data_IF_478742700709
#
_entry.id   IF_478742700709
#
_cell.length_a   1.000
_cell.length_b   1.000
_cell.length_c   1.000
_cell.angle_alpha   90.00
_cell.angle_beta   90.00
_cell.angle_gamma   90.00
#
_symmetry.space_group_name_H-M   'P 1'
#
loop_
_entity.id
_entity.type
_entity.pdbx_description
1 polymer ?
#
# COMPACT_ATOMS: atom_id res chain seq x y z
N UNK A 1 10.66 25.69 -9.03
CA UNK A 1 10.68 24.98 -8.05
C UNK A 1 12.63 23.87 -8.38
N UNK A 2 13.50 24.25 -6.78
CA UNK A 2 14.61 23.47 -7.21
C UNK A 2 14.20 21.36 -7.62
N UNK A 3 14.66 21.36 -8.80
CA UNK A 3 15.01 20.48 -8.99
C UNK A 3 15.32 19.07 -8.21
N UNK A 4 16.18 19.66 -6.92
CA UNK A 4 16.54 18.39 -5.82
C UNK A 4 14.82 17.94 -5.41
N UNK A 5 14.02 18.46 -5.35
CA UNK A 5 12.88 18.11 -4.23
C UNK A 5 11.78 17.48 -5.41
N UNK A 6 12.02 17.76 -6.95
CA UNK A 6 11.27 16.63 -7.72
C UNK A 6 11.73 15.40 -7.39
N UNK A 7 13.74 15.41 -7.75
CA UNK A 7 13.51 13.97 -7.81
C UNK A 7 13.57 13.32 -6.62
N UNK A 8 13.32 13.70 -5.73
CA UNK A 8 13.23 13.05 -3.78
C UNK A 8 12.06 12.25 -4.47
N UNK A 9 11.20 13.42 -5.30
CA UNK A 9 9.84 12.57 -5.09
C UNK A 9 9.94 11.53 -5.70
N UNK A 10 10.38 11.23 -7.04
CA UNK A 10 10.57 10.01 -8.01
C UNK A 10 11.57 8.88 -6.96
N UNK A 11 12.50 9.00 -6.43
CA UNK A 11 13.28 7.90 -5.59
C UNK A 11 12.22 7.54 -4.53
N UNK A 12 11.17 8.41 -3.89
CA UNK A 12 10.63 7.68 -2.81
C UNK A 12 9.37 7.09 -3.51
N UNK A 13 8.78 7.36 -4.23
CA UNK A 13 8.30 7.18 -5.22
C UNK A 13 8.81 5.35 -5.75
N UNK A 14 9.78 5.37 -6.24
CA UNK A 14 10.51 4.03 -7.50
C UNK A 14 11.04 3.35 -5.66
N UNK A 15 11.36 3.77 -4.58
CA UNK A 15 11.62 3.05 -3.24
C UNK A 15 10.30 2.07 -2.59
N UNK A 16 9.49 2.82 -2.88
CA UNK A 16 8.01 2.27 -2.02
C UNK A 16 7.20 1.14 -3.46
N UNK A 17 7.38 1.34 -4.64
CA UNK A 17 7.04 -0.11 -5.53
C UNK A 17 8.35 -1.12 -5.26
N UNK A 18 9.94 -0.71 -5.44
CA UNK A 18 10.68 -1.66 -4.83
C UNK A 18 9.74 -2.29 -3.51
N UNK A 19 9.87 -2.00 -2.69
CA UNK A 19 9.49 -2.30 -1.22
C UNK A 19 8.06 -3.38 -1.56
N UNK A 20 7.24 -3.00 -1.85
CA UNK A 20 6.04 -3.69 -2.67
C UNK A 20 6.63 -4.76 -3.49
N UNK A 21 7.27 -4.48 -4.34
CA UNK A 21 7.57 -6.11 -5.18
C UNK A 21 8.51 -7.06 -4.68
N UNK A 22 8.96 -6.31 -3.22
CA UNK A 22 9.95 -7.45 -2.57
C UNK A 22 9.06 -8.06 -1.80
N UNK A 23 7.86 -7.56 -1.08
CA UNK A 23 7.12 -8.32 0.03
C UNK A 23 6.08 -8.75 -1.04
N UNK A 24 6.04 -8.67 -2.44
CA UNK A 24 4.67 -10.16 -2.83
C UNK A 24 5.66 -11.13 -3.30
N UNK A 25 6.74 -10.79 -3.69
CA UNK A 25 8.06 -11.86 -3.73
C UNK A 25 7.89 -12.38 -2.41
N UNK A 26 8.35 -11.99 -1.72
CA UNK A 26 8.92 -12.58 -0.06
C UNK A 26 8.00 -13.56 0.36
N UNK A 27 6.48 -13.37 -0.04
CA UNK A 27 4.99 -13.54 0.60
C UNK A 27 5.08 -15.06 -0.02
N UNK A 28 5.04 -14.94 -1.44
CA UNK A 28 4.90 -16.10 -2.45
C UNK A 28 6.06 -16.70 -3.18
N UNK A 29 7.22 -17.14 -2.88
CA UNK A 29 8.04 -17.96 -2.64
C UNK A 29 7.80 -18.73 -3.86
N UNK A 30 6.53 -19.36 -4.48
CA UNK A 30 6.54 -19.96 -5.95
C UNK A 30 6.34 -18.53 -7.04
N UNK A 31 6.77 -17.34 -6.81
CA UNK A 31 6.65 -16.20 -7.97
C UNK A 31 8.21 -16.37 -8.17
N UNK A 32 9.07 -16.87 -7.70
CA UNK A 32 10.39 -16.67 -8.49
C UNK A 32 10.86 -18.50 -8.31
N UNK A 33 11.53 -19.20 -9.16
CA UNK A 33 12.23 -20.40 -9.09
C UNK A 33 13.36 -20.28 -7.76
N UNK A 34 13.35 -19.76 -6.37
CA UNK A 34 14.50 -19.72 -5.56
C UNK A 34 15.06 -21.15 -5.88
N UNK A 35 15.36 -22.27 -6.73
CA UNK A 35 16.35 -23.23 -6.55
C UNK A 35 17.26 -23.11 -7.58
N UNK A 36 17.25 -22.23 -8.67
CA UNK A 36 18.10 -21.58 -9.86
C UNK A 36 18.91 -20.77 -8.91
N UNK A 37 20.31 -20.49 -10.21
CA UNK A 37 21.44 -19.87 -9.37
C UNK A 37 20.84 -18.27 -9.62
N UNK A 38 19.93 -18.02 -10.59
CA UNK A 38 19.20 -16.53 -10.30
C UNK A 38 18.43 -15.97 -9.63
N UNK A 39 17.21 -16.95 -9.28
CA UNK A 39 16.64 -17.01 -7.92
C UNK A 39 16.92 -16.73 -6.66
N UNK A 40 18.68 -17.27 -6.31
CA UNK A 40 18.98 -17.35 -5.10
C UNK A 40 19.96 -16.06 -5.52
N UNK A 41 20.34 -14.81 -6.22
CA UNK A 41 21.26 -13.92 -6.63
C UNK A 41 20.24 -13.16 -6.56
N UNK A 42 18.45 -13.05 -6.82
CA UNK A 42 17.20 -12.43 -6.68
C UNK A 42 17.31 -12.19 -5.26
N UNK A 43 17.35 -13.02 -4.60
CA UNK A 43 16.73 -13.37 -3.31
C UNK A 43 17.97 -12.24 -2.63
N UNK A 44 19.07 -12.17 -2.94
CA UNK A 44 20.13 -11.72 -1.96
C UNK A 44 19.84 -10.14 -1.98
N UNK A 45 19.95 -10.19 -3.25
CA UNK A 45 19.31 -8.68 -4.24
C UNK A 45 18.31 -8.08 -3.16
N UNK A 46 17.03 -8.63 -2.96
CA UNK A 46 16.07 -7.85 -2.61
C UNK A 46 16.32 -7.76 -1.36
N UNK A 47 17.17 -8.61 -0.54
CA UNK A 47 17.05 -8.66 1.01
C UNK A 47 18.31 -7.09 1.22
N UNK A 48 19.00 -7.22 0.26
CA UNK A 48 20.10 -6.71 0.23
C UNK A 48 19.74 -4.82 -0.12
N UNK A 49 18.77 -4.51 -0.88
CA UNK A 49 17.80 -3.59 -1.02
C UNK A 49 17.05 -3.17 0.09
N UNK A 50 16.22 -3.95 0.29
CA UNK A 50 15.34 -4.05 1.57
C UNK A 50 16.17 -3.39 2.61
N UNK A 51 17.18 -3.93 2.80
CA UNK A 51 18.08 -3.36 3.92
C UNK A 51 18.61 -1.66 3.79
N UNK A 52 18.92 -1.71 3.21
CA UNK A 52 19.67 -0.11 2.48
C UNK A 52 18.65 0.72 2.15
N UNK A 53 17.56 0.43 1.60
CA UNK A 53 16.43 1.79 1.84
C UNK A 53 15.95 1.85 3.29
N UNK A 54 16.13 0.57 4.50
CA UNK A 54 15.36 0.78 5.63
C UNK A 54 16.47 1.63 6.52
N UNK A 55 18.00 1.43 6.41
CA UNK A 55 18.96 2.36 6.90
C UNK A 55 18.88 3.72 6.33
N UNK A 56 18.33 4.33 5.03
CA UNK A 56 18.25 5.32 4.81
C UNK A 56 17.38 5.78 4.94
N UNK A 57 16.15 5.40 5.09
CA UNK A 57 14.61 6.11 6.19
C UNK A 57 15.33 5.89 7.11
N UNK A 58 15.53 5.57 8.31
CA UNK A 58 16.25 5.76 9.60
C UNK A 58 17.21 6.45 9.86
N UNK A 59 17.69 6.97 8.93
CA UNK A 59 18.91 8.09 9.08
C UNK A 59 18.39 9.41 8.69
N UNK A 60 17.22 9.52 7.83
CA UNK A 60 16.37 10.49 7.32
C UNK A 60 15.87 10.93 8.34
N UNK A 61 14.71 10.29 8.88
CA UNK A 61 14.00 10.18 10.40
C UNK A 61 14.69 10.74 11.19
N UNK A 62 15.89 10.12 11.66
CA UNK A 62 16.85 10.68 12.78
C UNK A 62 17.25 11.88 12.56
N UNK A 63 18.09 12.30 11.26
CA UNK A 63 18.46 13.91 10.78
C UNK A 63 17.33 14.76 11.21
N UNK A 64 16.20 14.25 10.68
CA UNK A 64 14.90 15.58 11.08
C UNK A 64 14.56 15.88 12.39
N UNK A 65 14.87 14.17 13.26
CA UNK A 65 13.97 14.70 14.46
C UNK A 65 15.65 14.99 15.76
N UNK A 66 16.51 14.73 14.96
CA UNK A 66 17.61 15.59 16.00
C UNK A 66 18.27 16.17 14.81
N UNK A 67 18.67 18.11 15.16
CA UNK A 67 19.29 18.65 13.87
C UNK A 67 20.84 18.13 14.30
N UNK A 68 21.13 18.13 13.35
CA UNK A 68 22.91 17.99 13.16
C UNK A 68 23.41 17.17 14.31
N UNK A 69 23.87 15.31 14.56
CA UNK A 69 24.54 14.69 15.14
C UNK A 69 25.87 14.28 14.47
N UNK A 70 26.98 14.09 14.29
CA UNK A 70 28.35 13.56 13.72
C UNK A 70 28.44 12.41 13.84
N UNK A 71 29.86 11.77 13.61
CA UNK A 71 29.83 10.67 13.28
C UNK A 71 29.98 9.65 13.72
N UNK A 72 28.92 9.42 15.16
CA UNK A 72 28.87 8.27 16.04
C UNK A 72 27.80 7.61 15.76
N UNK A 73 26.85 7.88 14.61
CA UNK A 73 25.75 7.01 14.18
C UNK A 73 26.02 5.81 13.89
N UNK A 74 27.13 5.64 13.52
CA UNK A 74 27.14 3.95 12.68
C UNK A 74 27.36 3.01 13.85
N UNK A 75 27.37 3.03 14.86
CA UNK A 75 27.28 1.84 16.18
C UNK A 75 25.82 1.64 16.62
N UNK A 76 25.10 2.34 16.81
CA UNK A 76 23.75 2.54 17.44
C UNK A 76 22.89 1.58 15.82
N UNK A 77 23.27 1.98 14.96
CA UNK A 77 22.30 1.22 13.57
C UNK A 77 22.86 -0.11 13.87
N UNK A 78 24.00 -0.08 13.98
CA UNK A 78 24.06 -2.34 14.23
C UNK A 78 23.46 -2.64 15.11
N UNK A 79 22.60 -2.01 16.35
CA UNK A 79 22.27 -2.60 17.26
C UNK A 79 20.81 -2.72 17.35
N UNK A 80 20.16 -2.07 16.07
CA UNK A 80 18.65 -2.32 15.87
C UNK A 80 18.43 -2.84 14.63
N UNK A 81 19.32 -3.32 13.79
CA UNK A 81 18.88 -4.80 12.96
C UNK A 81 18.47 -5.63 13.86
N UNK A 82 17.38 -6.39 13.53
CA UNK A 82 16.59 -7.46 13.90
C UNK A 82 17.72 -8.63 13.83
N UNK A 83 17.94 -8.97 14.90
CA UNK A 83 19.06 -10.17 15.29
C UNK A 83 18.84 -11.12 14.14
N UNK A 84 17.55 -11.62 13.62
CA UNK A 84 17.63 -12.84 12.93
C UNK A 84 18.01 -12.37 11.08
N UNK A 85 18.08 -10.80 10.93
CA UNK A 85 18.73 -10.94 9.48
C UNK A 85 19.59 -10.26 9.95
N UNK A 86 20.76 -9.77 10.64
CA UNK A 86 22.55 -9.65 10.62
C UNK A 86 22.32 -11.56 10.67
N UNK A 87 22.25 -12.16 11.31
CA UNK A 87 22.50 -13.91 11.06
C UNK A 87 22.11 -14.37 9.98
N UNK A 88 21.32 -13.94 9.09
CA UNK A 88 21.12 -14.77 7.92
C UNK A 88 21.63 -13.72 6.55
N UNK A 89 22.24 -12.32 7.00
CA UNK A 89 23.58 -12.25 5.93
C UNK A 89 24.76 -12.86 6.62
N UNK A 90 24.90 -12.98 7.66
CA UNK A 90 26.06 -13.62 8.08
C UNK A 90 26.48 -15.25 8.06
N UNK A 91 25.19 -16.12 7.84
CA UNK A 91 25.33 -17.28 8.02
C UNK A 91 25.39 -17.57 6.03
N UNK A 92 25.41 -16.59 4.99
CA UNK A 92 25.70 -17.18 4.04
C UNK A 92 27.59 -16.61 3.32
N UNK A 93 28.24 -15.75 4.58
CA UNK A 93 29.38 -15.39 4.30
C UNK A 93 30.74 -16.13 4.71
N UNK A 94 30.24 -17.47 4.64
CA UNK A 94 31.63 -18.47 4.72
C UNK A 94 31.68 -18.68 2.99
N UNK A 95 31.24 -18.35 2.20
CA UNK A 95 31.68 -18.99 0.78
C UNK A 95 32.36 -17.29 -0.07
N UNK A 96 32.15 -16.78 0.23
CA UNK A 96 32.72 -15.57 -0.66
C UNK A 96 33.40 -14.37 0.27
N UNK A 97 34.59 -14.96 0.72
CA UNK A 97 35.58 -13.19 1.67
C UNK A 97 36.57 -12.74 0.26
N UNK A 98 36.58 -12.01 -0.03
CA UNK A 98 37.39 -10.68 -0.30
C UNK A 98 36.64 -9.90 -1.17
N UNK A 99 36.05 -8.87 -0.61
CA UNK A 99 36.48 -7.17 -0.90
C UNK A 99 34.92 -6.38 -0.42
N UNK A 100 34.42 -6.70 0.46
CA UNK A 100 33.57 -6.21 1.14
C UNK A 100 33.48 -4.78 1.92
N UNK A 101 35.08 -4.76 2.20
CA UNK A 101 34.77 -3.11 3.33
C UNK A 101 35.07 -2.05 2.23
N UNK A 102 35.08 -2.08 0.47
CA UNK A 102 34.51 -1.20 -0.34
C UNK A 102 32.97 -0.74 -1.28
N UNK A 103 32.56 -1.85 -0.54
CA UNK A 103 31.06 -1.88 -1.20
C UNK A 103 30.15 -0.51 -0.26
N UNK A 104 30.45 0.71 -1.25
CA UNK A 104 29.68 1.37 -0.42
C UNK A 104 27.51 0.99 -0.64
N UNK A 105 27.51 0.96 0.58
CA UNK A 105 26.07 0.70 0.96
C UNK A 105 24.72 1.18 0.55
N UNK A 106 25.23 2.47 -0.46
CA UNK A 106 24.01 3.33 -0.70
C UNK A 106 24.25 3.53 -2.20
N UNK A 107 22.78 2.35 -2.26
CA UNK A 107 22.20 2.11 -3.98
C UNK A 107 20.77 3.21 -3.79
N UNK A 108 21.11 4.72 -3.70
CA UNK A 108 20.16 5.55 -3.84
C UNK A 108 19.68 6.14 -5.04
N UNK A 109 20.21 5.98 -6.23
CA UNK A 109 20.06 7.01 -7.60
C UNK A 109 18.81 5.99 -7.88
N UNK A 110 18.28 6.85 -8.74
CA UNK A 110 16.58 6.57 -9.48
C UNK A 110 17.08 5.68 -10.38
N UNK A 111 18.18 5.46 -10.96
CA UNK A 111 18.59 4.58 -12.04
C UNK A 111 18.69 3.20 -11.33
N UNK A 112 19.55 2.97 -10.49
CA UNK A 112 19.88 1.70 -9.75
C UNK A 112 18.64 0.87 -9.08
N UNK A 113 17.40 2.18 -8.44
CA UNK A 113 16.47 1.26 -7.40
C UNK A 113 15.65 1.07 -9.12
N UNK A 114 15.07 1.55 -10.17
CA UNK A 114 14.80 1.10 -11.47
C UNK A 114 14.97 -0.01 -12.21
N UNK A 115 16.79 -0.27 -11.97
CA UNK A 115 17.27 -1.32 -12.52
C UNK A 115 16.66 -2.60 -11.29
N UNK A 116 16.90 -2.32 -10.54
CA UNK A 116 16.20 -3.32 -8.95
C UNK A 116 15.26 -3.48 -9.78
N UNK A 117 14.11 -3.11 -10.17
CA UNK A 117 12.56 -3.31 -9.96
C UNK A 117 12.78 -4.33 -11.16
N UNK A 118 13.69 -3.36 -12.15
CA UNK A 118 13.29 -4.62 -13.82
C UNK A 118 13.90 -5.72 -13.38
N UNK A 119 15.04 -6.07 -12.61
CA UNK A 119 15.99 -7.39 -12.15
C UNK A 119 14.36 -8.44 -11.44
N UNK A 120 14.09 -8.08 -10.65
CA UNK A 120 13.32 -8.56 -9.77
C UNK A 120 11.20 -8.48 -10.76
N UNK A 121 11.44 -7.63 -11.26
CA UNK A 121 10.08 -7.71 -12.48
C UNK A 121 10.11 -9.06 -13.48
N UNK A 122 11.24 -8.90 -13.96
CA UNK A 122 11.97 -9.99 -15.31
C UNK A 122 11.81 -11.46 -14.74
N UNK A 123 12.09 -11.60 -13.40
CA UNK A 123 11.86 -12.87 -12.96
C UNK A 123 10.89 -13.55 -12.35
N UNK A 124 9.66 -12.43 -12.43
CA UNK A 124 7.85 -13.27 -12.31
C UNK A 124 7.36 -13.31 -13.37
N UNK A 125 7.30 -14.48 -14.07
CA UNK A 125 6.21 -14.50 -14.67
C UNK A 125 5.11 -14.24 -14.89
N UNK A 126 4.11 -13.87 -14.04
CA UNK A 126 3.18 -13.62 -13.22
C UNK A 126 2.91 -12.02 -13.80
N UNK A 127 1.72 -11.38 -14.19
CA UNK A 127 1.83 -9.89 -13.66
C UNK A 127 1.62 -9.32 -12.53
N UNK A 128 1.94 -8.15 -12.04
CA UNK A 128 2.01 -8.02 -10.69
C UNK A 128 0.82 -6.68 -10.49
N UNK A 129 0.12 -6.60 -9.69
CA UNK A 129 -0.91 -5.62 -9.73
C UNK A 129 -0.55 -4.91 -8.30
N UNK A 130 -0.10 -3.49 -8.14
CA UNK A 130 0.10 -2.89 -7.07
C UNK A 130 -0.86 -1.60 -7.42
N UNK A 131 -1.92 -1.37 -6.15
CA UNK A 131 -3.05 -1.05 -5.91
C UNK A 131 -2.47 0.43 -4.96
N UNK A 132 -2.25 1.55 -5.02
CA UNK A 132 -1.50 2.40 -4.69
C UNK A 132 -3.11 3.60 -4.44
N UNK A 133 -3.37 3.69 -2.96
CA UNK A 133 -3.97 4.16 -2.40
C UNK A 133 -3.85 5.92 -2.06
N UNK A 134 -4.82 6.68 -2.28
CA UNK A 134 -4.74 8.19 -2.03
C UNK A 134 -3.64 8.73 -2.84
N UNK A 135 -3.43 8.54 -4.02
CA UNK A 135 -2.22 9.25 -4.85
C UNK A 135 -2.59 10.36 -4.54
N UNK A 136 -3.21 11.12 -4.52
CA UNK A 136 -3.43 12.90 -3.81
C UNK A 136 -2.85 13.23 -2.87
N UNK A 137 -2.30 12.34 -2.04
CA UNK A 137 -1.52 12.38 -0.79
C UNK A 137 0.41 11.99 -1.05
N UNK A 138 0.61 12.15 -1.86
CA UNK A 138 1.73 11.57 -2.61
C UNK A 138 2.75 12.79 -2.52
N UNK A 139 2.14 14.19 -3.03
CA UNK A 139 2.43 15.20 -2.31
C UNK A 139 2.79 15.66 -1.13
N UNK A 140 4.14 16.87 -1.62
CA UNK A 140 3.93 17.44 0.15
C UNK A 140 3.27 18.69 0.12
N UNK A 141 2.34 19.25 -1.16
CA UNK A 141 1.54 20.47 -0.84
C UNK A 141 0.05 20.18 -1.17
N UNK A 142 -0.80 20.85 -0.77
CA UNK A 142 -2.04 21.36 -0.82
C UNK A 142 -2.52 20.72 -2.41
N UNK A 143 -3.52 20.25 -2.46
CA UNK A 143 -4.32 19.60 -3.89
C UNK A 143 -4.51 20.24 -4.85
N UNK A 144 -4.84 22.00 -4.04
CA UNK A 144 -4.92 23.45 -5.28
C UNK A 144 -3.55 23.62 -5.48
N UNK A 145 -2.17 23.37 -5.48
CA UNK A 145 -1.17 23.97 -5.42
C UNK A 145 -0.80 23.86 -6.44
N UNK A 146 -0.06 24.36 -7.78
CA UNK A 146 0.45 24.17 -8.85
C UNK A 146 1.27 22.86 -8.88
N UNK A 147 2.80 22.92 -7.68
CA UNK A 147 3.73 22.16 -7.54
C UNK A 147 2.54 20.58 -6.78
N UNK A 148 1.84 20.82 -6.29
CA UNK A 148 1.39 19.17 -6.48
C UNK A 148 1.22 18.67 -7.82
N UNK A 149 0.10 19.27 -8.62
CA UNK A 149 0.30 18.87 -10.15
C UNK A 149 1.23 18.72 -11.16
N UNK A 150 2.72 18.98 -10.28
CA UNK A 150 3.91 18.87 -11.13
C UNK A 150 4.80 17.66 -10.54
N UNK A 151 4.30 16.99 -9.08
CA UNK A 151 4.36 16.12 -8.25
C UNK A 151 3.99 15.04 -8.85
N UNK A 152 2.42 15.33 -8.75
CA UNK A 152 1.80 13.57 -9.09
C UNK A 152 1.81 13.08 -10.69
N UNK A 153 2.10 14.46 -11.78
CA UNK A 153 2.93 14.42 -13.49
C UNK A 153 3.61 13.51 -13.18
N UNK A 154 4.90 13.60 -12.34
CA UNK A 154 5.76 12.87 -12.31
C UNK A 154 5.65 10.93 -11.99
N UNK A 155 4.99 11.03 -11.09
CA UNK A 155 4.39 9.98 -10.69
C UNK A 155 3.93 9.27 -11.88
N UNK A 156 3.25 10.26 -12.28
CA UNK A 156 1.99 8.94 -13.59
C UNK A 156 2.90 9.06 -14.55
N UNK A 157 4.00 9.50 -15.09
CA UNK A 157 4.94 9.25 -16.09
C UNK A 157 5.81 8.17 -15.87
N UNK A 158 6.48 8.52 -14.32
CA UNK A 158 7.00 7.12 -13.76
C UNK A 158 6.49 5.68 -14.06
N UNK A 159 5.22 5.82 -13.36
CA UNK A 159 4.23 4.38 -13.65
C UNK A 159 4.02 4.00 -14.94
N UNK A 160 3.83 5.27 -16.07
CA UNK A 160 3.20 4.55 -16.76
C UNK A 160 4.90 3.78 -17.31
N UNK A 161 6.18 4.37 -17.51
CA UNK A 161 7.32 4.23 -17.50
C UNK A 161 7.41 2.76 -17.26
N UNK A 162 6.99 2.16 -16.03
CA UNK A 162 7.61 0.91 -15.18
C UNK A 162 6.33 0.16 -15.57
N UNK A 163 5.11 0.64 -16.11
CA UNK A 163 3.72 -0.59 -17.09
C UNK A 163 4.07 -0.58 -18.19
N UNK A 164 4.68 0.29 -18.73
CA UNK A 164 5.43 -0.28 -20.51
C UNK A 164 6.44 -0.58 -20.36
N UNK A 165 7.63 -0.78 -19.57
CA UNK A 165 8.36 -1.55 -19.83
C UNK A 165 8.68 -2.77 -18.99
N UNK A 166 7.82 -3.22 -17.34
CA UNK A 166 7.84 -4.89 -17.50
C UNK A 166 6.56 -4.88 -16.44
N UNK A 167 6.13 -6.41 -16.39
CA UNK A 167 4.88 -6.89 -16.48
C UNK A 167 4.24 -6.84 -15.00
N UNK A 168 3.64 -4.95 -15.20
CA UNK A 168 3.37 -4.49 -14.13
C UNK A 168 1.85 -3.47 -14.32
N UNK A 169 0.85 -3.76 -13.38
CA UNK A 169 -0.06 -3.09 -13.81
C UNK A 169 -0.55 -2.43 -11.94
N UNK A 170 -0.64 -0.37 -12.81
CA UNK A 170 -0.99 0.29 -11.62
C UNK A 170 -2.01 0.57 -11.31
N UNK A 171 -2.44 0.77 -10.05
CA UNK A 171 -4.44 0.43 -9.82
C UNK A 171 -4.06 1.86 -8.99
N UNK A 172 -4.58 3.22 -9.08
CA UNK A 172 -4.52 4.68 -8.07
C UNK A 172 -5.65 4.70 -7.75
N UNK A 173 -5.92 4.85 -6.56
CA UNK A 173 -7.15 5.74 -6.08
C UNK A 173 -7.30 7.07 -5.76
N UNK A 174 -8.16 7.83 -6.40
CA UNK A 174 -7.92 9.43 -6.37
C UNK A 174 -9.61 10.19 -5.75
N UNK A 175 -8.90 10.76 -5.24
CA UNK A 175 -10.05 11.37 -4.21
C UNK A 175 -11.23 12.42 -5.77
N UNK A 176 -12.21 12.47 -5.47
CA UNK A 176 -13.71 12.72 -6.35
C UNK A 176 -13.14 14.22 -6.70
N UNK A 177 -12.90 15.22 -6.39
CA UNK A 177 -11.90 16.50 -6.32
C UNK A 177 -11.42 16.24 -7.66
N UNK A 178 -10.03 15.61 -7.33
CA UNK A 178 -9.13 15.04 -8.27
C UNK A 178 -9.83 14.39 -9.93
N UNK A 179 -10.62 13.46 -9.35
CA UNK A 179 -11.51 12.87 -10.60
C UNK A 179 -12.98 14.17 -11.51
N UNK A 180 -13.02 15.05 -10.99
CA UNK A 180 -14.10 15.99 -11.57
C UNK A 180 -12.83 17.27 -12.28
N UNK A 181 -11.62 17.32 -11.63
CA UNK A 181 -10.64 17.64 -12.47
C UNK A 181 -10.29 17.30 -13.70
N UNK A 182 -10.08 16.21 -13.31
CA UNK A 182 -9.47 15.10 -14.79
C UNK A 182 -10.82 15.12 -15.71
N UNK A 183 -12.41 14.93 -15.19
CA UNK A 183 -13.05 14.71 -16.09
C UNK A 183 -13.69 16.45 -16.79
N UNK A 184 -13.01 17.29 -16.54
CA UNK A 184 -13.72 18.54 -16.85
C UNK A 184 -12.19 19.08 -17.70
N UNK A 185 -10.82 18.56 -17.59
CA UNK A 185 -10.13 19.20 -18.54
C UNK A 185 -10.21 17.95 -19.90
N UNK A 186 -10.77 17.08 -19.64
CA UNK A 186 -10.64 15.79 -20.88
C UNK A 186 -11.99 16.40 -21.76
N UNK A 187 -13.06 16.94 -20.84
CA UNK A 187 -14.09 17.57 -21.97
C UNK A 187 -14.06 18.58 -22.91
N UNK A 188 -13.10 19.91 -22.17
CA UNK A 188 -12.53 21.05 -22.39
C UNK A 188 -11.82 20.59 -23.80
N UNK A 189 -11.33 19.57 -23.84
CA UNK A 189 -9.66 19.20 -24.54
C UNK A 189 -8.58 20.12 -24.68
N UNK A 190 -8.58 20.42 -23.11
CA UNK A 190 -7.38 21.37 -22.41
C UNK A 190 -6.85 20.51 -21.97
N UNK A 191 -5.27 21.13 -22.68
CA UNK A 191 -4.37 20.07 -22.78
C UNK A 191 -3.24 19.79 -21.02
N UNK A 192 -3.83 19.09 -20.55
CA UNK A 192 -3.55 18.31 -19.01
C UNK A 192 -2.87 16.89 -19.27
N UNK A 193 -1.47 17.51 -19.66
CA UNK A 193 -0.58 16.04 -19.71
C UNK A 193 -0.89 14.94 -18.75
N UNK A 194 -1.16 15.27 -17.68
CA UNK A 194 -2.08 14.33 -16.72
C UNK A 194 -2.87 13.31 -17.61
N UNK A 195 -3.68 13.75 -18.10
CA UNK A 195 -5.06 12.74 -18.90
C UNK A 195 -4.74 11.80 -20.23
N UNK A 196 -3.25 12.23 -20.66
CA UNK A 196 -2.78 11.26 -21.67
C UNK A 196 -1.92 10.20 -21.03
N UNK A 197 -1.40 9.85 -19.36
CA UNK A 197 -1.11 9.04 -18.63
C UNK A 197 -2.28 8.21 -18.35
N UNK A 198 -3.34 8.49 -18.27
CA UNK A 198 -4.46 7.38 -17.32
C UNK A 198 -5.05 6.70 -18.48
N UNK A 199 -4.90 6.01 -19.13
CA UNK A 199 -5.66 5.09 -20.52
C UNK A 199 -7.16 5.20 -19.82
N UNK A 200 -7.92 4.66 -18.11
CA UNK A 200 -9.09 4.43 -18.05
C UNK A 200 -9.01 4.95 -16.64
N UNK A 201 -10.15 5.86 -16.55
CA UNK A 201 -10.67 6.04 -14.86
C UNK A 201 -11.59 5.81 -14.87
N UNK A 202 -12.44 5.58 -13.72
CA UNK A 202 -13.82 4.93 -13.70
C UNK A 202 -14.27 5.79 -12.23
N UNK A 203 -15.27 6.43 -12.17
CA UNK A 203 -15.76 6.57 -11.01
C UNK A 203 -16.75 5.47 -10.26
N UNK A 204 -16.04 5.25 -9.03
CA UNK A 204 -17.07 3.99 -8.19
C UNK A 204 -18.35 4.71 -7.99
N UNK A 205 -19.40 4.64 -8.07
CA UNK A 205 -20.56 5.12 -7.58
C UNK A 205 -20.48 5.21 -5.57
N UNK A 206 -21.01 6.67 -5.46
CA UNK A 206 -21.68 6.23 -3.98
C UNK A 206 -21.62 5.27 -2.58
N UNK A 207 -21.40 4.79 -2.41
CA UNK A 207 -21.60 3.53 -1.46
C UNK A 207 -23.08 4.00 -0.37
N UNK A 208 -24.01 3.64 -1.26
CA UNK A 208 -25.11 4.02 -0.46
C UNK A 208 -25.95 3.29 0.58
N UNK A 209 -27.13 3.66 1.16
CA UNK A 209 -27.72 2.53 2.15
C UNK A 209 -28.14 0.63 1.68
N UNK A 210 -28.29 1.04 0.34
CA UNK A 210 -29.17 0.14 -0.08
C UNK A 210 -27.80 -1.30 -0.46
N UNK A 211 -26.69 -0.65 -1.20
CA UNK A 211 -25.50 -1.00 -0.79
C UNK A 211 -24.73 -1.29 0.57
N UNK A 212 -24.58 -0.82 1.76
CA UNK A 212 -24.28 -1.36 2.63
C UNK A 212 -25.56 -2.40 2.96
N UNK A 213 -26.57 -2.34 3.29
CA UNK A 213 -27.21 -3.36 3.53
C UNK A 213 -27.62 -4.34 2.85
N UNK A 214 -27.00 -4.63 1.47
CA UNK A 214 -26.68 -5.49 0.82
C UNK A 214 -25.02 -5.93 1.10
N UNK A 215 -24.34 -5.58 1.34
CA UNK A 215 -22.66 -5.75 1.90
C UNK A 215 -22.85 -6.57 3.42
N UNK A 216 -23.77 -6.04 3.91
CA UNK A 216 -23.63 -6.67 5.29
C UNK A 216 -24.54 -8.06 5.09
N UNK A 217 -25.64 -8.59 4.26
CA UNK A 217 -26.25 -9.50 4.20
C UNK A 217 -25.02 -10.76 3.48
N UNK A 218 -24.25 -9.82 2.60
CA UNK A 218 -23.54 -10.77 1.96
C UNK A 218 -22.43 -11.46 3.25
N UNK A 219 -22.04 -10.16 4.03
CA UNK A 219 -21.03 -10.86 5.55
C UNK A 219 -21.92 -11.62 6.28
N UNK A 220 -22.83 -11.59 6.14
CA UNK A 220 -23.81 -12.66 7.54
C UNK A 220 -23.18 -13.91 6.78
N UNK A 221 -23.87 -14.21 5.20
CA UNK A 221 -23.71 -15.53 4.41
C UNK A 221 -22.36 -16.14 4.51
N UNK A 222 -21.20 -15.29 3.76
CA UNK A 222 -20.08 -15.62 4.39
C UNK A 222 -19.69 -15.84 5.63
N UNK A 223 -20.05 -15.18 6.54
CA UNK A 223 -19.46 -15.80 7.74
C UNK A 223 -20.52 -17.19 8.30
N UNK A 224 -21.64 -17.34 7.81
CA UNK A 224 -22.41 -18.42 7.71
C UNK A 224 -22.93 -18.28 8.85
N UNK A 225 -23.66 -17.32 9.60
CA UNK A 225 -24.62 -17.19 10.40
C UNK A 225 -25.66 -17.69 10.18
N UNK A 226 -26.25 -18.60 11.26
CA UNK A 226 -27.43 -18.48 10.97
C UNK A 226 -28.82 -17.75 11.24
N UNK A 227 -29.60 -17.78 9.69
CA UNK A 227 -30.52 -16.61 9.55
C UNK A 227 -30.24 -15.67 8.56
N UNK A 228 -31.35 -14.59 8.20
CA UNK A 228 -31.12 -13.38 7.43
C UNK A 228 -30.25 -12.39 8.44
N UNK A 229 -30.58 -10.96 7.66
CA UNK A 229 -30.36 -9.84 8.60
C UNK A 229 -31.60 -9.13 8.93
N UNK A 230 -32.80 -10.02 8.55
CA UNK A 230 -33.74 -9.53 9.39
C UNK A 230 -34.73 -10.08 10.74
N UNK A 231 -33.68 -11.78 10.23
CA UNK A 231 -33.91 -12.27 11.17
C UNK A 231 -32.93 -12.38 13.09
N UNK A 232 -31.90 -11.91 12.47
CA UNK A 232 -30.78 -11.56 13.41
C UNK A 232 -31.38 -10.12 14.14
N UNK A 233 -31.36 -9.12 13.13
CA UNK A 233 -31.42 -7.80 13.66
C UNK A 233 -33.02 -7.10 14.06
N UNK A 234 -33.77 -6.76 15.08
CA UNK A 234 -34.56 -5.79 15.26
C UNK A 234 -34.31 -4.53 14.19
N UNK A 235 -35.48 -4.16 13.65
CA UNK A 235 -35.85 -3.24 12.64
C UNK A 235 -35.45 -1.76 13.27
N UNK A 236 -35.66 -1.60 14.70
CA UNK A 236 -35.60 -0.10 15.79
C UNK A 236 -33.79 -0.61 15.88
N UNK A 237 -33.14 -1.49 16.00
CA UNK A 237 -31.73 -1.71 16.49
C UNK A 237 -30.92 -0.75 14.98
N UNK A 238 -31.19 -1.47 13.45
CA UNK A 238 -31.06 -0.67 12.47
C UNK A 238 -30.84 0.78 12.43
N UNK A 239 -32.54 1.38 12.45
CA UNK A 239 -32.80 2.59 12.61
C UNK A 239 -31.70 3.36 13.50
N UNK A 240 -31.84 2.87 14.62
CA UNK A 240 -30.67 3.41 15.92
C UNK A 240 -29.26 3.47 15.23
N UNK A 241 -28.65 2.32 14.75
CA UNK A 241 -27.89 2.59 14.01
C UNK A 241 -27.45 3.67 13.27
N UNK A 242 -28.61 3.54 12.29
CA UNK A 242 -28.19 4.70 11.51
C UNK A 242 -28.56 6.02 11.85
N UNK A 243 -28.70 6.18 12.76
CA UNK A 243 -29.27 7.68 13.26
C UNK A 243 -27.68 8.11 13.89
N UNK A 244 -27.27 6.74 14.84
CA UNK A 244 -25.81 7.32 15.39
C UNK A 244 -24.12 7.19 14.37
N UNK A 245 -24.51 6.54 13.20
CA UNK A 245 -23.74 6.33 12.75
C UNK A 245 -23.76 7.69 11.15
N UNK A 246 -24.82 8.37 11.28
CA UNK A 246 -25.40 9.38 10.11
C UNK A 246 -25.31 8.85 8.68
N UNK A 247 -25.95 7.75 8.86
CA UNK A 247 -25.61 6.93 7.33
C UNK A 247 -24.42 6.80 7.19
N UNK A 248 -23.44 6.56 7.57
CA UNK A 248 -21.74 6.28 7.35
C UNK A 248 -21.62 4.44 7.24
N UNK A 249 -21.40 4.28 6.03
CA UNK A 249 -21.87 2.80 5.67
C UNK A 249 -20.54 1.98 5.75
N UNK A 250 -19.33 2.60 6.43
CA UNK A 250 -18.51 1.76 7.05
C UNK A 250 -18.94 1.46 8.49
N UNK A 251 -19.25 2.74 9.24
CA UNK A 251 -19.73 2.53 10.96
C UNK A 251 -20.86 1.85 10.55
N UNK A 252 -21.58 1.55 9.55
CA UNK A 252 -22.73 0.71 10.06
C UNK A 252 -22.36 -0.94 10.35
N UNK A 253 -21.70 -1.44 8.54
CA UNK A 253 -21.06 -2.53 8.65
C UNK A 253 -20.73 -2.79 9.96
N UNK A 254 -19.08 -1.53 10.33
CA UNK A 254 -19.01 -2.11 11.51
C UNK A 254 -19.57 -2.63 13.05
N UNK A 255 -20.93 -1.91 13.47
CA UNK A 255 -21.58 -2.23 14.26
C UNK A 255 -22.18 -2.98 14.38
N UNK A 256 -22.77 -3.34 12.76
CA UNK A 256 -24.15 -4.68 12.59
C UNK A 256 -22.82 -5.98 13.29
N UNK A 257 -21.94 -5.86 12.41
CA UNK A 257 -21.20 -6.86 12.28
C UNK A 257 -20.36 -7.49 13.48
N UNK A 258 -19.80 -6.28 14.92
CA UNK A 258 -19.41 -6.46 15.91
C UNK A 258 -20.51 -6.76 16.55
N UNK A 259 -21.61 -6.10 17.04
CA UNK A 259 -22.87 -6.81 17.17
C UNK A 259 -23.21 -8.49 17.38
N UNK A 260 -23.48 -9.04 15.89
CA UNK A 260 -23.26 -10.18 15.58
C UNK A 260 -22.51 -11.37 16.48
N UNK A 261 -21.17 -10.71 16.14
CA UNK A 261 -20.12 -11.12 16.76
C UNK A 261 -20.25 -11.27 18.12
N UNK A 262 -19.90 -10.64 19.04
CA UNK A 262 -20.63 -10.22 20.47
C UNK A 262 -21.83 -11.02 20.86
N UNK A 263 -22.87 -11.10 19.89
CA UNK A 263 -23.93 -12.20 20.38
C UNK A 263 -23.61 -13.32 19.99
N UNK A 264 -22.85 -13.94 19.08
CA UNK A 264 -22.60 -15.58 18.72
C UNK A 264 -21.86 -15.90 19.76
N UNK A 265 -20.91 -14.95 20.52
CA UNK A 265 -19.75 -15.34 20.87
C UNK A 265 -20.18 -15.54 22.65
N UNK A 266 -21.14 -14.87 23.32
CA UNK A 266 -21.48 -14.94 24.32
C UNK A 266 -22.41 -15.71 24.84
N UNK A 267 -23.45 -16.11 23.91
CA UNK A 267 -24.50 -17.55 23.98
C UNK A 267 -24.52 -18.19 22.63
N UNK A 268 -23.76 -19.29 22.52
CA UNK A 268 -24.00 -20.27 21.49
C UNK A 268 -25.10 -20.99 21.35
N UNK A 269 -26.05 -20.81 22.35
CA UNK A 269 -27.33 -21.73 22.81
C UNK A 269 -28.39 -20.56 23.15
N UNK A 270 -28.31 -19.33 22.88
CA UNK A 270 -29.29 -18.33 23.76
C UNK A 270 -29.04 -17.17 22.40
N UNK A 271 -28.32 -17.19 21.24
CA UNK A 271 -28.07 -16.28 20.31
C UNK A 271 -29.40 -15.20 19.70
N UNK A 272 -30.62 -16.14 19.45
CA UNK A 272 -31.99 -15.47 19.43
C UNK A 272 -32.48 -15.07 20.68
N UNK A 273 -31.55 -14.82 21.66
CA UNK A 273 -32.95 -14.02 22.94
C UNK A 273 -32.53 -13.28 23.00
N UNK A 274 -30.92 -12.34 23.19
CA UNK A 274 -30.57 -11.43 22.76
C UNK A 274 -30.92 -10.20 22.29
N UNK A 275 -31.18 -10.02 20.68
CA UNK A 275 -31.80 -9.37 20.12
C UNK A 275 -33.26 -9.35 20.05
N UNK A 276 -34.34 -9.98 20.58
CA UNK A 276 -35.58 -9.86 20.59
C UNK A 276 -35.85 -9.46 21.97
N UNK A 277 -35.38 -9.63 23.35
CA UNK A 277 -35.29 -9.54 24.33
C UNK A 277 -34.89 -7.86 25.40
N UNK A 278 -35.02 -7.11 24.55
CA UNK A 278 -34.40 -5.49 24.88
C UNK A 278 -35.37 -4.89 25.00
N UNK A 279 -36.87 -5.31 24.50
CA UNK A 279 -38.11 -4.35 23.53
C UNK A 279 -38.72 -5.22 24.13
N UNK A 280 -39.38 -6.08 24.82
CA UNK A 280 -40.66 -6.58 25.61
C UNK A 280 -40.42 -6.99 27.21
#
# INVERSE_FOLDING_TARGET
FPLQELEKVNLRFLQRILRSVISIVSNDKHLIQLNDKAGIDIAFEMDRLEYSITVENHLTTQNTVNGEMGPTSNKLLSLMIPADFKAKLNARRMDEEKDITKRDYFIHNEKTIHQAIANITQAIDQPIVLFIDELDKVGRYPLDAPEWEREVMKILELSRELMLNYNMTLVFSLQNELYDKLNKARKNQEDISILRLINAHKKLPLFDLAMTMDAVDQSIAYAKYPGKRDDLFESGLIELILKLTNGNPRLIMIYLLESLTNAYLRDQNGFYRLFKSLYL
#
